data_IF_265342942087
#
_entry.id   IF_265342942087
#
_cell.length_a   1.000
_cell.length_b   1.000
_cell.length_c   1.000
_cell.angle_alpha   90.00
_cell.angle_beta   90.00
_cell.angle_gamma   90.00
#
_symmetry.space_group_name_H-M   'P 1'
#
loop_
_entity.id
_entity.type
_entity.pdbx_description
1 polymer ?
#
# COMPACT_ATOMS: atom_id res chain seq x y z
N UNK A 1 -12.17 1.90 -7.23
CA UNK A 1 -12.00 1.68 -6.39
C UNK A 1 -11.41 0.43 -5.71
N UNK A 2 -10.42 0.31 -5.26
CA UNK A 2 -9.59 -1.18 -4.57
C UNK A 2 -9.41 -1.16 -3.25
N UNK A 3 -9.11 0.07 -2.74
CA UNK A 3 -9.21 -0.08 -1.01
C UNK A 3 -9.56 1.08 -0.84
N UNK A 4 -10.20 1.43 0.36
CA UNK A 4 -10.11 2.75 1.46
C UNK A 4 -9.43 2.02 3.23
N UNK A 5 -8.59 3.18 3.71
CA UNK A 5 -8.37 3.30 4.74
C UNK A 5 -8.29 4.66 5.38
N UNK A 6 -8.60 4.97 6.94
CA UNK A 6 -8.82 6.24 7.78
C UNK A 6 -7.15 6.24 7.96
N UNK A 7 -6.89 7.26 8.11
CA UNK A 7 -5.98 7.62 8.61
C UNK A 7 -5.95 9.42 9.06
N UNK A 8 -6.15 9.27 10.39
CA UNK A 8 -6.55 11.00 11.12
C UNK A 8 -8.19 10.95 10.78
N UNK A 9 -8.34 12.32 10.09
CA UNK A 9 -9.83 12.89 9.88
C UNK A 9 -9.84 12.57 8.17
N UNK A 10 -8.92 12.09 7.81
CA UNK A 10 -8.92 11.69 6.05
C UNK A 10 -8.99 10.10 6.05
N UNK A 11 -10.26 9.84 4.85
CA UNK A 11 -10.08 8.70 3.94
C UNK A 11 -8.99 8.83 2.86
N UNK A 12 -8.22 7.27 2.63
CA UNK A 12 -7.59 7.39 1.68
C UNK A 12 -7.80 5.91 1.11
N UNK A 13 -8.15 6.46 -0.65
CA UNK A 13 -8.74 5.79 -1.49
C UNK A 13 -7.61 5.31 -2.79
N UNK A 14 -7.47 3.86 -2.98
CA UNK A 14 -6.73 4.05 -4.09
C UNK A 14 -7.38 3.29 -5.77
N UNK A 15 -7.47 4.04 -6.27
CA UNK A 15 -8.11 3.46 -7.76
C UNK A 15 -7.14 2.80 -8.65
N UNK A 16 -7.36 1.96 -8.61
CA UNK A 16 -6.32 0.87 -10.06
C UNK A 16 -6.97 0.94 -11.00
N UNK A 17 -5.84 0.94 -11.98
CA UNK A 17 -6.40 0.66 -13.74
C UNK A 17 -5.31 -0.27 -13.89
N UNK A 18 -5.28 -0.91 -14.79
CA UNK A 18 -4.87 -2.74 -15.13
C UNK A 18 -4.56 -2.71 -16.69
N UNK A 19 -3.45 -3.45 -16.76
CA UNK A 19 -2.64 -3.36 -18.12
C UNK A 19 -1.79 -2.55 -18.48
N UNK A 20 -1.97 -1.70 -19.61
CA UNK A 20 -0.94 -0.73 -20.65
C UNK A 20 -1.66 0.46 -19.59
N UNK A 21 -2.71 0.83 -19.01
CA UNK A 21 -3.36 1.93 -17.96
C UNK A 21 -2.43 1.95 -16.97
N UNK A 22 -1.84 0.79 -16.58
CA UNK A 22 -1.72 0.57 -14.82
C UNK A 22 -0.70 1.98 -14.31
N UNK A 23 -0.24 2.38 -15.14
CA UNK A 23 0.38 3.93 -15.33
C UNK A 23 -0.49 4.79 -14.32
N UNK A 24 -1.77 5.00 -14.64
CA UNK A 24 -3.04 5.64 -14.08
C UNK A 24 -3.21 5.15 -12.88
N UNK A 25 -2.93 4.83 -12.34
CA UNK A 25 -3.55 3.81 -10.85
C UNK A 25 -2.46 4.87 -10.26
N UNK A 26 -3.93 5.74 -8.97
CA UNK A 26 -3.97 7.39 -8.17
C UNK A 26 -4.12 6.90 -6.59
N UNK A 27 -3.86 7.60 -5.50
CA UNK A 27 -4.66 7.85 -4.59
C UNK A 27 -4.88 8.70 -4.35
N UNK A 28 -6.10 9.20 -3.69
CA UNK A 28 -6.78 10.30 -3.19
C UNK A 28 -6.97 10.27 -2.29
N UNK A 29 -6.74 11.51 -1.48
CA UNK A 29 -7.78 11.85 0.03
C UNK A 29 -8.83 12.64 0.04
N UNK A 30 -10.07 11.79 0.65
CA UNK A 30 -10.97 12.30 1.24
C UNK A 30 -11.15 12.92 2.65
N UNK A 31 -12.39 14.08 2.43
CA UNK A 31 -12.33 14.67 3.60
C UNK A 31 -13.74 13.71 4.33
N UNK A 32 -14.33 13.80 5.69
CA UNK A 32 -15.82 12.95 6.01
C UNK A 32 -16.70 13.84 4.96
N UNK A 33 -17.38 14.28 4.30
CA UNK A 33 -17.74 14.46 3.56
C UNK A 33 -17.54 13.98 2.09
N UNK A 34 -17.00 13.28 1.92
CA UNK A 34 -16.49 12.44 0.35
C UNK A 34 -15.90 13.39 -1.05
N UNK A 35 -14.98 14.89 -0.33
CA UNK A 35 -14.90 15.81 -0.84
C UNK A 35 -13.01 15.52 -1.26
N UNK A 36 -12.65 15.46 -2.48
CA UNK A 36 -11.05 14.97 -2.50
C UNK A 36 -10.74 16.69 -2.36
N UNK A 37 -9.71 16.10 -1.88
CA UNK A 37 -8.75 17.14 -1.09
C UNK A 37 -7.11 16.84 -1.19
N UNK A 38 -6.56 16.33 -2.19
CA UNK A 38 -5.52 15.51 -2.60
C UNK A 38 -5.19 14.56 -3.68
N UNK A 39 -4.70 14.27 -4.60
CA UNK A 39 -4.50 13.47 -5.36
C UNK A 39 -3.00 13.02 -6.02
N UNK A 40 -2.88 11.64 -5.66
CA UNK A 40 -1.35 11.63 -6.31
C UNK A 40 -1.13 10.47 -6.81
N UNK A 41 0.11 10.37 -8.11
CA UNK A 41 -0.13 9.64 -8.98
C UNK A 41 1.37 8.51 -8.31
N UNK A 42 1.62 7.63 -8.71
CA UNK A 42 2.50 6.09 -8.30
C UNK A 42 3.83 7.02 -9.11
N UNK A 43 5.64 6.58 -8.68
CA UNK A 43 6.58 6.71 -9.37
C UNK A 43 6.48 5.85 -9.96
N UNK A 44 7.00 6.02 -11.26
CA UNK A 44 7.48 5.33 -12.55
C UNK A 44 8.10 4.15 -12.09
N UNK A 45 9.22 4.23 -10.78
CA UNK A 45 10.02 2.40 -10.32
C UNK A 45 9.21 2.24 -9.42
N UNK A 46 7.77 2.53 -9.23
CA UNK A 46 6.88 0.93 -8.41
C UNK A 46 5.62 1.00 -9.59
N UNK A 47 5.67 1.40 -10.32
CA UNK A 47 4.79 0.77 -11.49
C UNK A 47 5.68 0.07 -12.56
N UNK A 48 6.66 0.39 -12.59
CA UNK A 48 7.19 -0.74 -13.68
C UNK A 48 7.47 -1.90 -13.03
N UNK A 49 7.64 -1.79 -11.71
CA UNK A 49 7.44 -3.42 -11.04
C UNK A 49 6.63 -4.42 -10.82
N UNK A 50 5.05 -3.44 -10.67
CA UNK A 50 4.16 -4.46 -11.09
C UNK A 50 3.46 -4.73 -12.24
N UNK A 51 4.18 -4.38 -13.63
CA UNK A 51 3.87 -4.84 -14.55
C UNK A 51 2.71 -4.55 -15.18
N UNK A 52 1.65 -5.54 -15.49
CA UNK A 52 0.34 -5.05 -15.85
C UNK A 52 -0.43 -5.27 -15.02
N UNK A 53 -0.19 -5.41 -13.33
CA UNK A 53 -0.91 -5.20 -12.06
C UNK A 53 -1.06 -4.10 -11.69
N UNK A 54 -1.39 -3.69 -10.53
CA UNK A 54 -1.77 -2.27 -9.83
C UNK A 54 -1.81 -2.85 -8.47
N UNK A 55 -1.41 -1.83 -7.35
CA UNK A 55 -1.29 -1.59 -6.16
C UNK A 55 -2.69 -1.89 -5.29
N UNK A 56 -3.09 -3.48 -4.75
CA UNK A 56 -4.12 -3.92 -4.41
C UNK A 56 -4.61 -4.12 -3.31
N UNK A 57 -3.41 -3.91 -2.15
CA UNK A 57 -3.49 -3.50 -0.78
C UNK A 57 -3.20 -2.14 -0.28
N UNK A 58 -3.44 -1.46 1.05
CA UNK A 58 -2.86 -0.35 1.46
C UNK A 58 -2.95 0.02 2.63
N UNK A 59 -1.91 0.32 3.70
CA UNK A 59 -2.10 0.60 5.04
C UNK A 59 -1.32 1.63 5.33
N UNK A 60 -1.78 3.00 5.73
CA UNK A 60 -0.58 3.61 7.04
C UNK A 60 0.11 3.33 8.07
N UNK A 61 1.34 3.27 8.13
CA UNK A 61 1.83 2.66 9.50
C UNK A 61 3.05 4.50 10.00
N UNK A 62 2.80 5.09 10.57
CA UNK A 62 2.93 6.40 11.14
C UNK A 62 2.93 7.48 9.52
N UNK A 63 4.15 7.77 9.12
CA UNK A 63 4.36 8.82 7.78
C UNK A 63 4.52 7.91 6.60
N UNK A 64 4.27 6.54 6.47
CA UNK A 64 4.60 5.35 5.50
C UNK A 64 3.27 4.87 5.13
N UNK A 65 2.93 5.22 3.34
CA UNK A 65 1.81 4.02 2.95
C UNK A 65 2.52 3.11 2.49
N UNK A 66 2.66 1.90 3.01
CA UNK A 66 2.48 0.49 2.86
C UNK A 66 1.75 -0.08 1.79
N UNK A 67 1.92 -0.59 0.81
CA UNK A 67 1.33 -1.11 -0.19
C UNK A 67 1.83 -2.32 -0.87
N UNK A 68 0.69 -3.25 -1.46
CA UNK A 68 0.91 -4.29 -1.78
C UNK A 68 0.25 -5.15 -3.20
N UNK A 69 1.07 -5.64 -4.22
CA UNK A 69 0.98 -5.86 -5.54
C UNK A 69 -0.16 -7.03 -5.55
N UNK A 70 -0.50 -7.57 -6.47
CA UNK A 70 -1.33 -8.14 -6.49
C UNK A 70 -0.88 -9.92 -6.79
N UNK A 71 0.19 -10.18 -6.89
CA UNK A 71 0.63 -11.20 -7.63
C UNK A 71 2.16 -11.42 -6.62
N UNK A 72 2.97 -10.70 -6.73
CA UNK A 72 4.25 -10.57 -6.05
C UNK A 72 3.78 -10.47 -4.25
N UNK A 73 4.76 -11.32 -3.68
CA UNK A 73 5.28 -11.48 -2.34
C UNK A 73 5.96 -9.91 -1.74
N UNK A 74 5.34 -9.47 -1.84
CA UNK A 74 5.91 -7.48 -1.55
C UNK A 74 5.36 -6.48 -1.48
N UNK A 75 6.00 -5.95 -0.21
CA UNK A 75 5.12 -4.24 0.10
C UNK A 75 6.15 -3.26 -0.36
N UNK A 76 5.85 -2.40 -1.26
CA UNK A 76 5.97 -1.32 -1.81
C UNK A 76 5.77 0.04 -0.80
N UNK A 77 7.06 0.81 -0.02
CA UNK A 77 6.55 1.63 0.64
C UNK A 77 6.80 3.11 0.30
N UNK A 78 5.88 3.77 0.38
CA UNK A 78 6.10 5.08 0.18
C UNK A 78 5.73 6.14 0.56
N UNK A 79 5.76 7.20 0.66
CA UNK A 79 5.75 8.54 1.42
C UNK A 79 5.03 9.45 0.52
N UNK A 80 4.17 10.53 1.33
CA UNK A 80 4.01 11.89 0.72
C UNK A 80 4.79 12.49 0.46
N UNK A 81 4.90 13.00 -0.72
CA UNK A 81 6.19 14.60 -0.65
C UNK A 81 5.47 15.59 -0.08
N UNK A 82 6.21 16.73 0.29
CA UNK A 82 5.42 18.07 0.79
C UNK A 82 5.21 18.56 0.00
N UNK A 83 5.78 18.91 -1.25
CA UNK A 83 5.30 19.34 -1.95
C UNK A 83 5.25 18.55 -3.29
N UNK A 84 3.88 18.55 -4.55
CA UNK A 84 3.72 17.96 -5.52
C UNK A 84 2.81 16.68 -5.19
N UNK A 85 2.57 15.74 -6.42
CA UNK A 85 2.09 15.05 -6.63
C UNK A 85 2.52 13.29 -7.08
N UNK A 86 3.50 13.07 -7.02
CA UNK A 86 4.18 12.25 -7.16
C UNK A 86 4.99 11.28 -5.30
N UNK A 87 4.48 10.32 -4.62
CA UNK A 87 4.62 10.28 -3.85
C UNK A 87 6.62 9.36 -3.85
N UNK A 88 7.38 9.77 -2.89
CA UNK A 88 8.57 9.61 -2.62
C UNK A 88 8.70 7.61 -2.78
N UNK A 89 9.53 7.09 -2.98
CA UNK A 89 9.22 5.61 -3.15
C UNK A 89 10.62 5.61 -2.15
N UNK A 90 9.88 4.70 -1.14
CA UNK A 90 11.48 4.30 -0.07
C UNK A 90 12.33 2.57 -0.39
N UNK A 91 11.28 2.16 -0.94
CA UNK A 91 11.94 0.72 -1.12
C UNK A 91 10.96 -0.02 -1.19
N UNK A 92 10.91 -1.36 -1.42
CA UNK A 92 10.24 -2.82 -1.07
C UNK A 92 10.98 -3.79 0.07
N UNK A 93 9.93 -4.20 0.49
CA UNK A 93 10.24 -5.70 1.40
C UNK A 93 9.18 -6.72 1.02
N UNK A 94 10.61 -8.12 1.49
CA UNK A 94 9.65 -9.27 1.02
C UNK A 94 8.16 -9.07 2.25
N UNK A 95 7.32 -10.09 1.68
CA UNK A 95 6.47 -10.24 2.80
C UNK A 95 5.96 -12.13 2.60
N UNK A 96 5.11 -12.38 3.57
CA UNK A 96 4.93 -13.86 3.48
C UNK A 96 3.18 -13.77 2.61
N UNK A 97 2.45 -12.69 2.66
CA UNK A 97 1.36 -12.97 1.86
C UNK A 97 1.14 -10.93 0.45
N UNK A 98 0.37 -11.46 -0.50
CA UNK A 98 0.10 -10.56 -1.35
C UNK A 98 -1.35 -9.94 -1.46
N UNK A 99 -1.90 -8.88 -2.28
CA UNK A 99 -3.29 -8.75 -2.70
C UNK A 99 -3.75 -8.04 -1.92
N UNK A 100 -4.89 -7.75 -1.73
CA UNK A 100 -5.50 -7.11 -0.72
C UNK A 100 -5.97 -7.66 0.87
N UNK A 101 -6.44 -6.83 1.40
CA UNK A 101 -6.46 -7.33 3.18
C UNK A 101 -5.20 -7.35 3.62
N UNK A 102 -4.77 -5.71 3.89
CA UNK A 102 -3.51 -5.65 5.05
C UNK A 102 -3.52 -5.24 5.95
N UNK A 103 -3.09 -5.07 7.25
CA UNK A 103 -3.52 -4.65 8.73
C UNK A 103 -1.97 -4.36 9.74
N UNK A 104 -2.25 -3.78 10.39
CA UNK A 104 -1.23 -3.63 11.32
C UNK A 104 -1.52 -5.16 12.49
N UNK A 105 -1.11 -5.75 12.70
CA UNK A 105 -0.77 -6.51 14.51
C UNK A 105 -0.08 -6.00 15.21
N UNK A 106 -1.15 -4.86 15.99
CA UNK A 106 -0.40 -4.29 17.51
C UNK A 106 0.15 -5.00 18.45
N UNK A 107 -0.41 -6.06 18.89
CA UNK A 107 0.24 -7.13 20.03
C UNK A 107 1.82 -7.73 19.18
N UNK A 108 2.00 -7.70 18.22
CA UNK A 108 3.49 -8.46 17.52
C UNK A 108 4.18 -6.92 17.04
N UNK A 109 3.59 -5.55 16.86
CA UNK A 109 4.19 -4.75 16.16
C UNK A 109 4.62 -5.15 14.26
N UNK A 110 3.91 -6.54 13.62
CA UNK A 110 3.82 -6.59 12.50
C UNK A 110 2.87 -6.51 12.00
N UNK A 111 3.13 -7.34 10.72
CA UNK A 111 2.09 -7.25 10.07
C UNK A 111 0.59 -8.71 9.57
N UNK A 112 -0.51 -8.10 9.62
CA UNK A 112 -1.56 -9.07 9.11
C UNK A 112 -1.96 -8.98 7.98
N UNK A 113 -2.05 -10.58 6.65
CA UNK A 113 -2.03 -10.25 5.25
C UNK A 113 -3.06 -11.27 5.36
N UNK A 114 -4.01 -11.57 4.43
CA UNK A 114 -4.54 -12.72 4.04
C UNK A 114 -4.21 -13.48 2.25
N UNK A 115 -4.00 -14.61 2.56
CA UNK A 115 -3.51 -15.36 1.56
C UNK A 115 -5.12 -16.11 1.23
N UNK A 116 -5.58 -16.01 0.09
CA UNK A 116 -6.80 -16.44 -0.52
C UNK A 116 -6.52 -17.67 -0.98
N UNK A 117 -5.65 -18.14 -1.36
CA UNK A 117 -5.24 -18.93 -2.42
C UNK A 117 -5.00 -20.12 -1.27
N UNK A 118 -4.40 -19.62 -0.20
CA UNK A 118 -4.47 -20.64 1.34
C UNK A 118 -5.44 -20.78 2.16
N UNK A 119 -6.43 -19.56 1.96
CA UNK A 119 -7.73 -19.71 2.97
C UNK A 119 -7.01 -19.36 4.09
N UNK A 120 -5.90 -18.58 4.36
CA UNK A 120 -5.13 -18.11 5.71
C UNK A 120 -5.06 -17.04 5.93
N UNK A 121 -5.41 -16.66 7.26
CA UNK A 121 -4.61 -15.09 8.15
C UNK A 121 -2.91 -15.74 7.83
N UNK A 122 -2.19 -14.52 7.65
CA UNK A 122 -0.96 -14.84 7.89
C UNK A 122 -0.30 -13.64 8.70
N UNK A 123 0.38 -13.76 9.82
CA UNK A 123 1.19 -12.60 10.73
C UNK A 123 2.50 -12.87 9.93
N UNK A 124 2.98 -11.67 9.84
CA UNK A 124 4.37 -11.34 9.73
C UNK A 124 4.72 -10.49 10.67
N UNK A 125 6.15 -11.38 11.33
CA UNK A 125 6.38 -10.56 12.48
C UNK A 125 7.67 -9.75 11.70
N UNK A 126 7.57 -8.44 12.41
CA UNK A 126 8.85 -7.34 12.42
C UNK A 126 9.86 -8.10 12.18
N UNK A 127 11.08 -7.80 11.60
CA UNK A 127 12.41 -8.31 11.31
C UNK A 127 13.05 -8.20 12.91
N UNK A 128 13.48 -9.28 13.80
CA UNK A 128 13.98 -8.80 14.98
C UNK A 128 15.49 -8.10 14.76
N UNK A 129 15.59 -7.17 15.26
CA UNK A 129 16.77 -6.80 15.35
C UNK A 129 17.70 -7.55 16.12
N UNK A 130 18.80 -7.70 15.32
CA UNK A 130 20.15 -8.78 15.56
C UNK A 130 20.94 -7.05 16.08
N UNK A 131 20.50 -7.23 17.62
CA UNK A 131 21.97 -6.31 17.86
C UNK A 131 23.07 -6.76 17.51
N UNK A 132 23.91 -5.64 17.11
CA UNK A 132 25.40 -6.31 16.86
C UNK A 132 26.01 -6.58 17.86
#
# INVERSE_FOLDING_TARGET
>A
MVWVIRKGDHWWCNFAKYGDENGRTFLVRFNDGWDETGRWTYPDSVIRQLGKYSLSGGLWRGNELLTTGHDRKEIYRLTLPETGTVPKYLGRQKTPFTGQGIATDSPSGGLIGISRAERKLIIAAPPTKRLP
#
